data_IF_928028128868
#
_entry.id   IF_928028128868
#
_cell.length_a   1.000
_cell.length_b   1.000
_cell.length_c   1.000
_cell.angle_alpha   90.00
_cell.angle_beta   90.00
_cell.angle_gamma   90.00
#
_symmetry.space_group_name_H-M   'P 1'
#
loop_
_entity.id
_entity.type
_entity.pdbx_description
1 polymer ?
#
# COMPACT_ATOMS: atom_id res chain seq x y z
N UNK A 1 19.32 -23.07 11.06
CA UNK A 1 18.40 -24.05 10.57
C UNK A 1 17.27 -23.07 9.53
N UNK A 2 17.10 -23.65 8.01
CA UNK A 2 15.84 -23.10 7.50
C UNK A 2 14.61 -23.09 8.07
N UNK A 3 14.46 -24.07 8.58
CA UNK A 3 13.09 -24.25 9.38
C UNK A 3 12.80 -23.06 10.44
N UNK A 4 14.11 -23.01 11.58
CA UNK A 4 13.99 -21.63 12.41
C UNK A 4 13.51 -20.13 11.90
N UNK A 5 14.49 -19.68 10.69
CA UNK A 5 13.76 -18.74 9.76
C UNK A 5 12.40 -18.33 9.29
N UNK A 6 11.73 -20.01 9.09
CA UNK A 6 10.34 -20.17 8.68
C UNK A 6 9.37 -19.49 9.91
N UNK A 7 9.39 -20.19 10.79
CA UNK A 7 9.16 -20.17 11.84
C UNK A 7 9.17 -18.14 13.03
N UNK A 8 10.68 -18.02 12.70
CA UNK A 8 10.75 -16.38 13.12
C UNK A 8 9.37 -15.53 12.26
N UNK A 9 10.01 -16.23 11.14
CA UNK A 9 9.02 -14.85 9.71
C UNK A 9 7.63 -15.58 10.35
N UNK A 10 6.93 -16.38 10.52
CA UNK A 10 5.74 -16.66 10.73
C UNK A 10 5.25 -15.53 12.12
N UNK A 11 5.53 -15.96 13.14
CA UNK A 11 5.91 -14.67 13.95
C UNK A 11 5.11 -13.33 13.94
N UNK A 12 6.69 -13.27 13.46
CA UNK A 12 6.85 -11.74 12.63
C UNK A 12 5.42 -11.61 12.09
N UNK A 13 5.02 -12.32 11.01
CA UNK A 13 3.79 -12.38 10.22
C UNK A 13 2.84 -12.01 10.80
N UNK A 14 2.65 -12.85 11.98
CA UNK A 14 1.72 -12.93 12.81
C UNK A 14 1.18 -11.07 13.87
N UNK A 15 2.56 -11.06 14.59
CA UNK A 15 2.45 -9.54 14.96
C UNK A 15 2.07 -8.53 14.18
N UNK A 16 2.85 -8.26 12.52
CA UNK A 16 2.31 -7.14 11.92
C UNK A 16 0.81 -7.21 11.12
N UNK A 17 0.57 -8.55 11.00
CA UNK A 17 -1.28 -9.06 10.44
C UNK A 17 -2.16 -8.06 11.50
N UNK A 18 -1.97 -8.30 13.03
CA UNK A 18 -2.62 -7.49 13.73
C UNK A 18 -2.41 -5.67 13.98
N UNK A 19 -0.78 -5.39 14.15
CA UNK A 19 -0.86 -4.00 14.51
C UNK A 19 -0.73 -2.94 13.26
N UNK A 20 -1.42 -3.72 11.67
CA UNK A 20 -1.27 -3.00 10.89
C UNK A 20 -2.39 -2.19 10.58
N UNK A 21 -3.55 -3.55 10.14
CA UNK A 21 -4.71 -3.15 10.80
C UNK A 21 -5.48 -2.25 11.70
N UNK A 22 -5.41 -2.42 12.73
CA UNK A 22 -5.42 -1.85 14.33
C UNK A 22 -5.19 -0.22 13.84
N UNK A 23 -3.61 0.16 13.63
CA UNK A 23 -3.21 1.55 13.50
C UNK A 23 -3.91 2.02 12.19
N UNK A 24 -4.46 1.25 11.32
CA UNK A 24 -5.20 2.16 10.15
C UNK A 24 -6.40 2.18 10.73
N UNK A 25 -7.23 1.34 11.11
CA UNK A 25 -8.81 1.21 11.55
C UNK A 25 -8.68 2.54 12.85
N UNK A 26 -7.77 2.67 13.77
CA UNK A 26 -7.49 3.42 14.63
C UNK A 26 -7.64 5.30 13.91
N UNK A 27 -7.07 5.16 12.67
CA UNK A 27 -7.11 6.85 12.09
C UNK A 27 -8.57 6.73 11.47
N UNK A 28 -9.52 5.99 10.80
CA UNK A 28 -10.63 5.40 10.53
C UNK A 28 -11.75 5.84 11.84
N UNK A 29 -11.50 5.89 12.72
CA UNK A 29 -12.06 6.23 14.17
C UNK A 29 -12.51 7.65 14.93
N UNK A 30 -10.73 7.95 14.91
CA UNK A 30 -11.13 9.52 15.11
C UNK A 30 -10.94 10.16 13.87
N UNK A 31 -10.34 10.12 12.67
CA UNK A 31 -10.75 10.74 11.67
C UNK A 31 -11.56 11.31 10.77
N UNK A 32 -12.24 12.35 10.34
CA UNK A 32 -13.37 12.67 9.21
C UNK A 32 -12.86 12.85 8.34
N UNK A 33 -13.44 13.40 7.11
CA UNK A 33 -13.51 13.69 5.49
C UNK A 33 -11.70 13.83 5.16
N UNK A 34 -11.72 15.32 5.06
CA UNK A 34 -10.38 15.33 4.47
C UNK A 34 -9.40 15.43 5.26
N UNK A 35 -9.62 15.60 7.10
CA UNK A 35 -8.03 15.05 7.51
C UNK A 35 -8.17 13.72 8.01
N UNK A 36 -8.96 12.28 7.51
CA UNK A 36 -8.93 11.29 7.45
C UNK A 36 -7.66 10.70 6.43
N UNK A 37 -8.05 11.78 5.00
CA UNK A 37 -6.88 11.42 3.64
C UNK A 37 -5.83 12.24 4.64
N UNK A 38 -5.32 13.11 4.93
CA UNK A 38 -4.44 13.56 5.52
C UNK A 38 -3.50 13.02 6.36
N UNK A 39 -4.32 12.00 7.19
CA UNK A 39 -3.91 11.35 8.21
C UNK A 39 -3.25 9.88 7.71
N UNK A 40 -4.20 9.20 6.83
CA UNK A 40 -3.74 7.70 5.77
C UNK A 40 -2.43 8.48 5.00
N UNK A 41 -2.16 9.51 4.51
CA UNK A 41 -1.43 9.81 3.69
C UNK A 41 -0.10 10.15 4.60
N UNK A 42 -0.33 10.77 5.88
CA UNK A 42 0.95 11.21 6.65
C UNK A 42 1.28 9.40 7.37
N UNK A 43 0.81 8.70 7.70
CA UNK A 43 0.82 7.39 8.00
C UNK A 43 1.33 6.70 7.19
N UNK A 44 1.29 6.65 5.63
CA UNK A 44 2.07 6.09 4.81
C UNK A 44 3.46 6.24 4.38
N UNK A 45 3.41 7.56 4.51
CA UNK A 45 4.55 8.81 4.33
C UNK A 45 5.69 8.08 5.88
N UNK A 46 5.26 8.39 6.65
CA UNK A 46 6.31 7.93 7.92
C UNK A 46 6.48 6.11 7.82
N UNK A 47 5.57 5.61 7.12
CA UNK A 47 5.84 4.08 7.03
C UNK A 47 6.81 3.77 6.64
N UNK A 48 6.88 4.62 4.61
CA UNK A 48 7.83 4.52 3.77
C UNK A 48 8.90 5.49 4.38
N UNK A 49 9.09 6.35 4.53
CA UNK A 49 10.34 6.99 5.44
C UNK A 49 11.12 5.47 6.61
N UNK A 50 10.86 5.06 7.06
CA UNK A 50 10.88 3.81 7.93
C UNK A 50 11.94 2.66 6.60
N UNK A 51 11.14 2.16 5.76
CA UNK A 51 11.34 1.78 4.60
C UNK A 51 12.79 2.29 3.98
N UNK A 52 12.91 3.93 3.47
CA UNK A 52 13.57 4.43 3.00
C UNK A 52 15.05 4.12 3.64
N UNK A 53 15.27 3.73 5.10
CA UNK A 53 16.08 4.03 5.90
C UNK A 53 16.35 2.57 6.01
N UNK A 54 15.52 1.69 6.30
CA UNK A 54 16.18 0.06 6.74
C UNK A 54 16.75 -0.30 5.35
N UNK A 55 16.01 -0.28 3.93
CA UNK A 55 16.45 -0.60 2.69
C UNK A 55 18.01 -0.08 2.15
N UNK A 56 18.31 0.91 2.63
CA UNK A 56 19.72 1.53 2.07
C UNK A 56 20.14 0.49 3.26
N UNK A 57 19.83 0.77 4.79
CA UNK A 57 21.42 0.32 5.52
C UNK A 57 21.39 -0.78 5.22
N UNK A 58 20.32 -2.31 5.42
CA UNK A 58 20.30 -3.31 4.82
C UNK A 58 21.10 -3.44 3.24
N UNK A 59 21.09 -3.15 2.53
CA UNK A 59 21.75 -2.89 1.11
C UNK A 59 23.26 -3.16 1.47
N UNK A 60 23.69 -1.94 2.08
CA UNK A 60 25.21 -1.59 2.39
C UNK A 60 25.84 -2.84 3.67
N UNK A 61 24.89 -3.05 4.69
CA UNK A 61 24.95 -4.22 5.66
C UNK A 61 25.42 -5.93 5.00
N UNK A 62 24.60 -5.76 4.31
CA UNK A 62 24.78 -6.93 3.09
C UNK A 62 25.60 -7.36 2.28
N UNK A 63 26.61 -6.31 2.09
CA UNK A 63 27.99 -6.40 0.99
C UNK A 63 29.19 -7.23 1.90
N UNK A 64 28.78 -6.36 3.50
CA UNK A 64 30.03 -6.57 4.78
C UNK A 64 29.47 -8.30 5.06
N UNK A 65 28.50 -8.67 5.31
CA UNK A 65 27.96 -9.96 5.46
C UNK A 65 26.07 -10.25 5.54
N UNK A 66 26.11 -11.49 4.96
CA UNK A 66 24.61 -11.58 4.53
C UNK A 66 23.82 -11.89 6.12
N UNK A 67 24.17 -11.97 7.34
CA UNK A 67 23.82 -11.62 8.51
C UNK A 67 23.25 -10.57 9.15
N UNK A 68 24.04 -9.29 9.12
CA UNK A 68 24.07 -8.35 9.50
C UNK A 68 22.45 -7.28 8.95
N UNK A 69 22.06 -7.46 8.12
CA UNK A 69 20.48 -7.23 7.38
C UNK A 69 19.61 -7.77 8.83
N UNK A 70 19.55 -8.63 9.21
CA UNK A 70 18.71 -9.00 10.35
C UNK A 70 18.81 -8.37 11.36
N UNK A 71 19.54 -7.55 11.65
CA UNK A 71 19.90 -6.66 12.69
C UNK A 71 18.87 -5.24 12.77
N UNK A 72 18.91 -5.09 11.45
CA UNK A 72 17.34 -4.34 11.80
C UNK A 72 15.84 -4.87 12.38
N UNK A 73 15.62 -6.10 12.38
CA UNK A 73 14.80 -6.80 13.09
C UNK A 73 14.67 -5.93 14.88
N UNK A 74 15.75 -5.90 15.13
CA UNK A 74 15.75 -5.17 16.62
C UNK A 74 15.21 -3.55 17.12
N UNK A 75 14.94 -2.98 15.87
CA UNK A 75 14.47 -1.75 15.70
C UNK A 75 12.90 -1.47 16.57
N UNK A 76 11.98 -3.13 16.39
CA UNK A 76 11.03 -2.83 16.66
C UNK A 76 11.18 -2.76 18.53
N UNK A 77 12.21 -3.31 19.42
CA UNK A 77 12.66 -3.53 20.64
C UNK A 77 12.61 -1.69 20.68
N UNK A 78 13.00 -0.95 20.51
CA UNK A 78 12.47 0.51 20.56
C UNK A 78 11.57 0.77 21.01
N UNK A 79 10.46 0.69 20.23
CA UNK A 79 8.86 0.66 19.99
C UNK A 79 8.49 0.00 21.45
N UNK A 80 9.29 -1.03 21.84
CA UNK A 80 8.12 -1.51 22.91
C UNK A 80 8.98 -0.61 24.23
N UNK A 81 9.82 0.01 24.41
CA UNK A 81 10.42 0.69 25.52
C UNK A 81 9.75 2.16 25.22
N UNK A 82 9.08 2.43 24.05
CA UNK A 82 8.04 3.79 24.29
C UNK A 82 7.10 3.33 24.58
N UNK A 83 6.20 2.29 24.25
CA UNK A 83 4.76 1.92 24.33
C UNK A 83 5.01 2.32 26.25
N UNK A 84 5.79 1.86 27.06
CA UNK A 84 5.44 1.99 28.20
C UNK A 84 5.07 3.42 28.58
N UNK A 85 5.47 4.64 27.97
CA UNK A 85 5.12 5.73 28.15
C UNK A 85 4.33 6.32 27.78
N UNK A 86 3.54 5.56 26.86
CA UNK A 86 2.22 6.44 26.44
C UNK A 86 1.12 5.58 27.42
N UNK A 87 0.84 6.65 27.91
CA UNK A 87 -0.39 7.02 29.05
C UNK A 87 -1.44 6.52 28.03
N UNK A 88 -2.23 5.72 28.63
CA UNK A 88 -3.48 5.74 28.26
C UNK A 88 -4.58 6.69 28.60
N UNK A 89 -4.44 8.07 28.00
CA UNK A 89 -5.40 8.87 28.67
C UNK A 89 -6.78 8.23 28.30
N UNK A 90 -7.32 7.49 29.54
CA UNK A 90 -8.93 7.25 29.86
C UNK A 90 -9.63 8.63 29.48
N UNK A 91 -10.21 8.58 28.55
CA UNK A 91 -11.15 9.29 27.76
C UNK A 91 -12.41 8.42 28.68
N UNK A 92 -12.35 8.68 29.94
CA UNK A 92 -13.74 8.35 30.30
C UNK A 92 -15.06 9.41 29.75
N UNK A 93 -15.23 8.86 28.79
CA UNK A 93 -16.25 8.99 27.88
C UNK A 93 -16.93 8.16 27.34
N UNK A 94 -17.24 7.11 28.07
CA UNK A 94 -18.57 6.34 27.70
C UNK A 94 -19.50 7.19 27.39
N UNK A 95 -20.08 7.71 25.79
CA UNK A 95 -21.34 8.00 25.80
C UNK A 95 -21.91 7.38 25.69
N UNK A 96 -22.74 7.01 27.59
CA UNK A 96 -23.54 6.70 27.24
C UNK A 96 -24.93 7.02 26.41
N UNK A 97 -25.99 6.36 25.81
CA UNK A 97 -26.99 6.61 25.77
C UNK A 97 -27.43 7.53 26.33
N UNK A 98 -27.50 8.82 25.92
CA UNK A 98 -28.72 9.65 27.11
C UNK A 98 -29.53 10.01 25.94
N UNK A 99 -30.83 9.48 26.77
CA UNK A 99 -32.24 9.42 26.33
C UNK A 99 -32.53 10.62 26.65
N UNK A 100 -32.99 11.06 25.37
CA UNK A 100 -34.07 12.30 25.24
C UNK A 100 -33.37 13.70 25.17
N UNK A 101 -33.64 14.72 23.97
CA UNK A 101 -33.98 16.02 24.14
C UNK A 101 -34.49 15.90 22.79
N UNK A 102 -35.50 16.57 22.86
CA UNK A 102 -36.28 16.61 21.45
C UNK A 102 -35.91 17.82 20.56
N UNK A 103 -36.03 18.03 19.34
CA UNK A 103 -36.18 17.84 18.31
C UNK A 103 -36.02 19.45 18.08
N UNK A 104 -35.15 19.81 16.44
CA UNK A 104 -36.52 20.08 15.36
C UNK A 104 -35.64 19.12 14.21
N UNK A 105 -36.57 18.99 13.84
CA UNK A 105 -36.22 18.45 12.55
C UNK A 105 -36.03 19.38 11.09
N UNK A 106 -34.64 18.68 10.72
CA UNK A 106 -33.74 19.21 9.70
C UNK A 106 -32.93 17.88 8.98
N UNK A 107 -33.62 17.47 8.47
CA UNK A 107 -32.81 16.24 7.15
C UNK A 107 -31.22 15.95 7.29
N UNK A 108 -32.03 14.50 8.27
CA UNK A 108 -30.59 13.08 7.97
C UNK A 108 -31.27 12.97 6.81
N UNK A 109 -29.43 13.09 6.07
CA UNK A 109 -29.42 12.40 4.85
C UNK A 109 -29.32 11.08 5.26
N UNK A 110 -30.50 10.09 5.41
CA UNK A 110 -30.27 8.47 5.39
C UNK A 110 -29.32 8.34 3.63
N UNK A 111 -28.39 8.07 4.05
CA UNK A 111 -27.71 7.34 2.79
C UNK A 111 -28.55 5.93 3.03
N UNK A 112 -29.44 6.11 2.12
CA UNK A 112 -30.39 4.84 1.53
C UNK A 112 -29.30 3.31 1.48
N UNK A 113 -28.91 2.97 2.53
CA UNK A 113 -27.94 1.57 2.57
C UNK A 113 -28.37 0.21 1.75
N UNK A 114 -29.09 0.63 0.40
CA UNK A 114 -29.80 -0.23 -0.45
C UNK A 114 -29.10 -1.62 0.34
N UNK A 115 -29.94 -2.36 0.96
CA UNK A 115 -30.34 -3.75 0.96
C UNK A 115 -28.50 -4.37 1.40
N UNK A 116 -27.82 -3.84 1.66
CA UNK A 116 -26.98 -5.12 2.39
C UNK A 116 -27.00 -5.15 3.88
N UNK A 117 -27.49 -6.68 4.03
CA UNK A 117 -28.05 -7.30 5.80
C UNK A 117 -26.75 -7.30 6.63
N UNK A 118 -25.33 -7.07 5.85
CA UNK A 118 -24.15 -6.46 6.92
C UNK A 118 -23.21 -5.27 6.86
N UNK A 119 -24.29 -4.52 6.42
CA UNK A 119 -23.47 -2.74 6.92
C UNK A 119 -22.36 -2.66 6.19
N UNK A 120 -21.88 -3.72 5.55
CA UNK A 120 -21.02 -3.52 4.21
C UNK A 120 -21.51 -3.38 2.89
N UNK A 121 -20.84 -2.55 1.56
CA UNK A 121 -21.15 -2.81 0.41
C UNK A 121 -20.15 -3.54 -0.17
N UNK A 122 -20.79 -5.06 -0.42
CA UNK A 122 -19.73 -5.76 -0.79
C UNK A 122 -18.83 -6.10 -1.90
N UNK A 123 -19.88 -5.77 -3.25
CA UNK A 123 -19.40 -5.13 -4.15
C UNK A 123 -18.71 -4.15 -4.60
N UNK A 124 -18.75 -3.12 -3.90
CA UNK A 124 -17.69 -1.95 -4.01
C UNK A 124 -16.00 -2.58 -3.26
N UNK A 125 -16.61 -3.18 -1.94
CA UNK A 125 -15.18 -3.92 -1.31
C UNK A 125 -14.28 -4.21 -1.78
N UNK A 126 -15.23 -5.40 -2.71
CA UNK A 126 -14.26 -6.33 -4.02
C UNK A 126 -13.92 -5.84 -4.49
N UNK A 127 -14.26 -4.67 -5.46
CA UNK A 127 -13.54 -3.84 -6.44
C UNK A 127 -12.19 -3.33 -6.30
N UNK A 128 -11.94 -2.77 -4.28
CA UNK A 128 -11.44 -2.08 -4.26
C UNK A 128 -10.21 -3.23 -3.54
N UNK A 129 -10.73 -3.92 -2.96
CA UNK A 129 -9.59 -5.37 -3.10
C UNK A 129 -8.68 -5.72 -4.05
N UNK A 130 -9.99 -6.26 -5.07
CA UNK A 130 -9.45 -6.55 -6.55
C UNK A 130 -8.18 -5.32 -7.15
N UNK A 131 -8.25 -4.16 -6.98
CA UNK A 131 -7.39 -2.82 -7.59
C UNK A 131 -6.35 -3.32 -6.51
N UNK A 132 -6.65 -3.02 -5.56
CA UNK A 132 -5.23 -2.63 -4.78
C UNK A 132 -4.53 -4.23 -5.00
N UNK A 133 -5.01 -5.31 -4.93
CA UNK A 133 -4.27 -6.36 -5.01
C UNK A 133 -3.59 -6.16 -6.19
N UNK A 134 -4.15 -5.88 -7.15
CA UNK A 134 -3.35 -5.56 -8.77
C UNK A 134 -2.47 -4.55 -8.66
N UNK A 135 -2.37 -3.03 -8.32
CA UNK A 135 -1.55 -2.36 -7.75
C UNK A 135 0.00 -2.51 -6.71
N UNK A 136 -0.86 -3.46 -5.82
CA UNK A 136 0.40 -3.94 -5.18
C UNK A 136 0.79 -5.13 -5.91
N UNK A 137 0.51 -6.01 -6.68
CA UNK A 137 1.39 -6.89 -7.65
C UNK A 137 2.29 -6.03 -8.88
N UNK A 138 1.58 -5.51 -8.96
CA UNK A 138 2.74 -4.57 -10.20
C UNK A 138 3.88 -3.99 -8.94
N UNK A 139 4.06 -3.75 -8.47
CA UNK A 139 4.69 -2.77 -7.48
C UNK A 139 5.36 -3.34 -7.13
N UNK A 140 5.52 -5.16 -6.32
CA UNK A 140 6.39 -5.98 -6.10
C UNK A 140 7.20 -6.29 -7.35
N UNK A 141 7.55 -6.49 -8.16
CA UNK A 141 8.45 -6.21 -9.53
C UNK A 141 9.37 -5.36 -9.09
N UNK A 142 9.40 -4.09 -8.56
CA UNK A 142 10.44 -3.43 -8.00
C UNK A 142 11.13 -4.36 -6.93
N UNK A 143 10.39 -4.60 -5.87
CA UNK A 143 10.48 -4.62 -4.62
C UNK A 143 11.51 -5.73 -4.77
N UNK A 144 10.74 -7.15 -5.66
CA UNK A 144 11.46 -8.49 -5.44
C UNK A 144 12.07 -8.38 -6.48
N UNK A 145 12.37 -8.26 -7.80
CA UNK A 145 12.94 -8.43 -8.94
C UNK A 145 14.23 -7.58 -9.18
N UNK A 146 13.99 -6.25 -8.62
CA UNK A 146 15.00 -5.14 -9.11
C UNK A 146 16.01 -5.54 -8.70
N UNK A 147 16.91 -6.11 -7.28
CA UNK A 147 17.73 -6.57 -7.52
C UNK A 147 18.92 -7.99 -7.93
N UNK A 148 17.93 -8.27 -8.20
CA UNK A 148 17.95 -9.67 -9.42
C UNK A 148 18.49 -9.21 -10.71
N UNK A 149 17.83 -7.80 -11.16
CA UNK A 149 17.98 -7.45 -12.40
C UNK A 149 18.85 -6.53 -12.28
N UNK A 150 19.58 -5.98 -11.48
CA UNK A 150 20.53 -4.84 -11.32
C UNK A 150 21.93 -5.89 -11.04
N UNK A 151 21.60 -7.42 -10.34
CA UNK A 151 22.97 -8.00 -10.28
C UNK A 151 23.15 -8.49 -11.71
N UNK A 152 22.43 -8.75 -12.45
CA UNK A 152 22.50 -9.19 -13.80
C UNK A 152 23.53 -8.39 -14.56
N UNK A 153 23.37 -7.17 -14.10
CA UNK A 153 23.86 -6.00 -14.73
C UNK A 153 25.73 -5.58 -14.05
N UNK A 154 25.56 -6.20 -13.24
CA UNK A 154 27.39 -6.43 -12.25
C UNK A 154 27.21 -4.81 -11.30
N UNK A 155 25.55 -4.77 -11.08
CA UNK A 155 25.70 -3.59 -9.62
C UNK A 155 25.71 -3.76 -8.03
N UNK A 156 26.25 -3.31 -7.64
CA UNK A 156 26.59 -3.64 -5.81
C UNK A 156 25.00 -3.72 -5.33
N UNK A 157 25.04 -4.91 -4.38
CA UNK A 157 24.16 -4.91 -3.15
C UNK A 157 23.29 -3.58 -2.78
N UNK A 158 24.60 -2.51 -2.43
CA UNK A 158 24.28 -1.16 -1.78
C UNK A 158 23.53 -0.84 -3.29
N UNK A 159 23.98 -0.29 -3.94
CA UNK A 159 23.07 0.16 -5.45
C UNK A 159 21.70 -0.11 -5.54
N UNK A 160 21.39 -1.76 -5.31
CA UNK A 160 20.42 -2.33 -5.00
C UNK A 160 19.51 -1.29 -4.28
N UNK A 161 20.42 -1.61 -3.06
CA UNK A 161 19.07 -0.82 -1.94
C UNK A 161 19.01 0.59 -1.54
N UNK A 162 19.95 1.40 -2.26
CA UNK A 162 19.56 2.63 -2.62
C UNK A 162 18.53 3.15 -3.65
N UNK A 163 18.61 1.88 -5.15
CA UNK A 163 17.41 2.36 -5.86
C UNK A 163 16.18 1.99 -5.08
N UNK A 164 16.04 0.88 -4.10
CA UNK A 164 14.77 0.59 -3.79
C UNK A 164 14.26 1.68 -2.58
N UNK A 165 15.44 1.98 -1.76
CA UNK A 165 14.90 3.32 -0.64
C UNK A 165 14.69 4.34 -1.49
N UNK A 166 15.08 4.85 -2.99
CA UNK A 166 14.79 5.95 -3.75
C UNK A 166 13.09 5.54 -4.15
N UNK A 167 12.90 4.55 -4.72
CA UNK A 167 11.41 3.69 -4.85
C UNK A 167 10.70 4.71 -3.81
N UNK A 168 10.97 3.99 -2.17
CA UNK A 168 10.32 4.19 -0.85
C UNK A 168 10.15 5.55 -1.06
N UNK A 169 11.05 5.96 -1.22
CA UNK A 169 10.93 7.87 -0.71
C UNK A 169 10.04 8.65 -1.67
N UNK A 170 10.00 8.05 -2.82
CA UNK A 170 9.01 8.46 -3.72
C UNK A 170 7.62 8.01 -3.49
N UNK A 171 7.36 6.82 -2.74
CA UNK A 171 5.67 6.56 -2.32
C UNK A 171 5.59 7.55 -1.20
N UNK A 172 6.61 7.92 -0.77
CA UNK A 172 6.33 8.57 0.92
C UNK A 172 5.99 10.22 0.12
N UNK A 173 6.36 10.54 -0.78
CA UNK A 173 6.20 12.07 -1.16
C UNK A 173 4.77 12.55 -1.63
N UNK A 174 4.26 12.00 -2.43
CA UNK A 174 2.70 12.06 -2.38
C UNK A 174 1.75 11.71 -1.26
N UNK A 175 2.38 11.58 0.12
CA UNK A 175 1.81 11.52 1.30
C UNK A 175 1.88 12.77 2.04
N UNK A 176 2.77 13.78 1.54
CA UNK A 176 2.37 15.04 1.93
C UNK A 176 1.06 16.00 1.62
N UNK A 177 1.45 15.57 0.32
CA UNK A 177 0.23 16.05 -0.85
C UNK A 177 -1.04 15.40 -1.26
N UNK A 178 -1.38 14.45 -0.87
CA UNK A 178 -2.18 13.92 -0.83
C UNK A 178 -3.43 14.46 -1.46
N UNK A 179 -3.98 15.33 -0.31
CA UNK A 179 -5.50 16.22 -0.07
C UNK A 179 -5.38 16.68 -1.70
N UNK A 180 -4.31 17.36 -1.77
CA UNK A 180 -4.36 18.55 -2.82
C UNK A 180 -4.16 17.94 -4.38
N UNK A 181 -3.68 16.80 -4.45
CA UNK A 181 -3.41 15.71 -5.68
C UNK A 181 -4.49 14.81 -6.21
N UNK A 182 -5.61 14.98 -4.81
CA UNK A 182 -6.66 14.13 -5.43
C UNK A 182 -8.05 15.02 -5.41
N UNK A 183 -7.79 16.13 -4.38
CA UNK A 183 -8.84 17.60 -4.95
C UNK A 183 -8.46 18.08 -6.58
N UNK A 184 -7.18 17.80 -6.62
CA UNK A 184 -6.80 18.72 -8.11
C UNK A 184 -7.35 17.12 -9.62
N UNK A 185 -7.13 16.54 -9.26
CA UNK A 185 -7.21 15.03 -10.36
C UNK A 185 -8.58 14.83 -10.54
N UNK A 186 -9.09 14.49 -8.93
CA UNK A 186 -10.22 13.88 -8.59
C UNK A 186 -10.71 12.46 -9.67
N UNK A 187 -11.12 12.32 -10.52
CA UNK A 187 -11.12 10.83 -11.05
C UNK A 187 -10.01 10.30 -12.26
N UNK A 188 -9.53 11.17 -12.23
CA UNK A 188 -8.48 11.04 -13.07
C UNK A 188 -7.18 10.57 -12.15
N UNK A 189 -7.37 10.22 -10.98
CA UNK A 189 -6.12 10.53 -9.86
C UNK A 189 -5.77 8.84 -10.53
N UNK A 190 -6.87 8.10 -10.15
CA UNK A 190 -6.21 6.34 -10.43
C UNK A 190 -5.44 6.26 -11.94
N UNK A 191 -5.80 7.28 -13.14
CA UNK A 191 -5.13 6.74 -14.48
C UNK A 191 -4.30 7.60 -14.53
N UNK A 192 -3.63 8.68 -13.45
CA UNK A 192 -2.23 9.28 -14.08
C UNK A 192 -1.35 8.80 -13.25
N UNK A 193 -1.88 8.13 -11.95
CA UNK A 193 -0.81 7.06 -11.02
C UNK A 193 -0.59 6.17 -11.65
N UNK A 194 -1.65 5.33 -12.47
CA UNK A 194 -1.49 4.32 -13.11
C UNK A 194 -0.26 4.60 -14.74
N UNK A 195 -0.62 5.42 -15.05
CA UNK A 195 0.02 5.56 -16.59
C UNK A 195 1.62 5.87 -15.55
N UNK A 196 2.10 6.75 -14.83
CA UNK A 196 2.84 7.31 -14.01
C UNK A 196 3.98 5.50 -13.41
N UNK A 197 2.83 5.00 -13.31
CA UNK A 197 3.70 3.31 -12.76
C UNK A 197 4.06 2.57 -14.49
N UNK A 198 3.15 2.40 -15.03
CA UNK A 198 3.58 2.42 -16.12
C UNK A 198 4.55 2.69 -17.32
N UNK A 199 4.88 4.12 -17.39
CA UNK A 199 5.51 4.81 -17.44
C UNK A 199 7.04 4.70 -17.19
N UNK A 200 7.09 4.10 -15.70
CA UNK A 200 8.30 4.00 -14.51
C UNK A 200 9.12 2.15 -15.11
N UNK A 201 7.95 1.31 -15.29
CA UNK A 201 8.34 0.27 -15.99
C UNK A 201 8.68 0.15 -16.95
N UNK A 202 8.24 0.79 -17.77
CA UNK A 202 8.76 0.72 -18.94
C UNK A 202 10.28 1.38 -19.17
N UNK A 203 10.60 2.34 -18.07
CA UNK A 203 12.17 3.18 -18.16
C UNK A 203 13.23 1.81 -17.46
N UNK A 204 12.72 1.18 -16.53
CA UNK A 204 12.80 0.31 -16.15
C UNK A 204 13.89 -1.02 -17.33
N UNK A 205 12.36 -1.49 -17.64
CA UNK A 205 12.44 -2.31 -18.98
C UNK A 205 13.87 -2.13 -20.20
N UNK A 206 13.50 -1.09 -20.34
CA UNK A 206 14.15 -0.94 -22.07
C UNK A 206 15.62 -0.73 -21.79
N UNK A 207 16.06 0.23 -20.50
CA UNK A 207 17.55 0.57 -20.61
C UNK A 207 17.94 -0.05 -19.08
N UNK A 208 18.72 -1.17 -18.67
CA UNK A 208 19.43 -1.43 -18.00
C UNK A 208 20.62 -0.31 -16.88
N UNK A 209 20.38 0.99 -17.36
CA UNK A 209 21.30 1.86 -17.21
C UNK A 209 20.63 2.29 -15.82
N UNK A 210 22.13 2.94 -15.38
CA UNK A 210 21.70 3.46 -13.52
C UNK A 210 19.87 4.69 -14.03
N UNK A 211 20.95 5.53 -14.87
CA UNK A 211 20.20 7.10 -14.94
C UNK A 211 18.96 6.73 -15.72
N UNK A 212 18.63 5.73 -16.31
CA UNK A 212 16.82 5.12 -16.76
C UNK A 212 15.80 4.50 -15.29
N UNK A 213 17.18 3.76 -15.05
CA UNK A 213 16.60 2.96 -13.66
C UNK A 213 16.00 4.07 -12.39
N UNK A 214 17.26 5.19 -11.83
CA UNK A 214 16.46 5.71 -11.00
C UNK A 214 15.28 6.49 -11.20
N UNK A 215 14.69 7.22 -12.41
CA UNK A 215 13.25 8.13 -12.76
C UNK A 215 12.68 6.99 -13.06
N UNK A 216 12.70 5.67 -13.55
CA UNK A 216 11.66 4.60 -13.21
C UNK A 216 11.16 4.20 -11.93
N UNK A 217 11.92 3.99 -10.81
CA UNK A 217 11.66 3.73 -9.66
C UNK A 217 10.61 4.45 -9.18
N UNK A 218 11.55 6.12 -9.63
CA UNK A 218 10.65 7.40 -8.46
C UNK A 218 9.24 7.28 -9.37
N UNK A 219 8.76 7.14 -10.67
CA UNK A 219 7.70 7.19 -11.16
C UNK A 219 6.59 6.01 -10.94
N UNK A 220 7.13 5.06 -10.42
CA UNK A 220 6.46 3.21 -9.92
C UNK A 220 6.39 4.01 -8.56
N UNK A 221 6.98 4.68 -8.01
CA UNK A 221 6.66 4.54 -6.74
C UNK A 221 5.79 5.86 -6.12
N UNK A 222 5.73 6.69 -7.14
CA UNK A 222 5.03 8.27 -6.76
C UNK A 222 3.66 7.73 -7.45
N UNK A 223 3.58 7.08 -8.61
CA UNK A 223 1.86 6.66 -8.94
C UNK A 223 1.86 5.43 -7.45
N UNK A 224 2.18 4.60 -7.27
CA UNK A 224 1.64 3.69 -6.00
C UNK A 224 1.52 4.36 -4.85
N UNK A 225 1.92 5.43 -4.63
CA UNK A 225 2.05 6.79 -3.28
C UNK A 225 0.36 7.04 -3.59
N UNK A 226 0.44 7.40 -4.29
CA UNK A 226 -0.97 8.31 -4.49
C UNK A 226 -2.23 7.28 -4.09
N UNK A 227 -2.40 5.78 -5.17
CA UNK A 227 -2.84 5.24 -4.60
C UNK A 227 -3.82 4.12 -3.48
N UNK A 228 -2.33 4.00 -3.07
CA UNK A 228 -2.74 3.06 -1.59
C UNK A 228 -3.24 3.75 -0.37
N UNK A 229 -3.23 4.92 0.02
CA UNK A 229 -3.59 5.81 0.73
C UNK A 229 -5.21 6.19 0.26
N UNK A 230 -5.22 6.73 -1.04
CA UNK A 230 -6.69 6.75 -1.39
C UNK A 230 -7.48 5.61 -1.21
N UNK A 231 -6.86 4.42 -1.31
CA UNK A 231 -7.71 3.16 -1.36
C UNK A 231 -7.99 3.09 -0.06
N UNK A 232 -7.39 3.50 1.17
CA UNK A 232 -7.52 3.42 2.51
C UNK A 232 -8.72 4.50 2.51
N UNK A 233 -8.50 5.59 2.26
CA UNK A 233 -9.98 6.48 2.39
C UNK A 233 -10.94 5.86 1.60
N UNK A 234 -11.22 5.52 0.33
CA UNK A 234 -12.50 4.85 -0.13
C UNK A 234 -13.04 3.64 0.54
N UNK A 235 -11.82 3.03 1.00
CA UNK A 235 -12.86 1.55 1.83
C UNK A 235 -13.43 2.21 2.90
N UNK A 236 -13.16 3.02 3.25
CA UNK A 236 -13.67 3.64 5.03
C UNK A 236 -15.37 3.94 4.62
N UNK A 237 -15.50 4.53 3.34
CA UNK A 237 -16.69 4.66 2.91
C UNK A 237 -17.90 2.99 2.07
N UNK A 238 -17.22 2.55 2.16
CA UNK A 238 -18.01 1.10 1.90
C UNK A 238 -18.74 0.90 2.93
N UNK A 239 -18.23 0.84 4.03
CA UNK A 239 -18.68 0.60 5.42
C UNK A 239 -19.00 1.41 6.37
N UNK A 240 -20.08 0.69 7.50
CA UNK A 240 -20.36 1.37 8.53
C UNK A 240 -19.28 2.03 8.90
N UNK A 241 -19.32 2.79 10.06
CA UNK A 241 -18.46 3.75 10.57
C UNK A 241 -17.71 2.42 11.68
N UNK A 242 -18.45 1.94 12.18
CA UNK A 242 -18.49 0.37 13.21
C UNK A 242 -17.91 -0.30 12.41
N UNK A 243 -17.77 -0.55 11.32
CA UNK A 243 -17.27 -1.79 10.43
C UNK A 243 -15.91 -1.36 9.85
N UNK A 244 -15.29 0.01 9.40
CA UNK A 244 -14.53 0.25 8.94
C UNK A 244 -13.13 -0.21 8.98
N UNK A 245 -12.84 -0.13 10.14
CA UNK A 245 -11.63 -1.35 10.52
C UNK A 245 -11.73 -2.97 10.26
N UNK A 246 -12.61 -3.32 9.71
CA UNK A 246 -13.32 -4.49 9.43
C UNK A 246 -13.06 -4.53 7.93
N UNK A 247 -13.47 -3.68 7.02
CA UNK A 247 -13.73 -3.61 5.52
C UNK A 247 -11.75 -3.13 5.50
N UNK A 248 -11.01 -2.41 6.14
CA UNK A 248 -9.87 -1.72 5.87
C UNK A 248 -9.02 -3.52 5.77
N UNK A 249 -9.18 -4.12 7.27
CA UNK A 249 -8.72 -5.27 6.97
C UNK A 249 -8.81 -6.48 5.84
N UNK A 250 -9.78 -6.48 5.30
CA UNK A 250 -9.75 -7.05 3.93
C UNK A 250 -9.27 -6.62 2.94
N UNK A 251 -9.20 -5.17 2.68
CA UNK A 251 -8.57 -4.78 1.68
C UNK A 251 -7.45 -5.46 1.95
N UNK A 252 -6.51 -5.04 3.43
CA UNK A 252 -4.91 -5.03 3.64
C UNK A 252 -4.64 -6.81 3.64
N UNK A 253 -5.61 -7.82 3.56
CA UNK A 253 -5.51 -8.72 3.74
C UNK A 253 -5.36 -9.32 1.89
N UNK A 254 -6.04 -8.33 1.21
CA UNK A 254 -5.96 -8.28 -0.29
C UNK A 254 -4.34 -8.48 -0.29
N UNK A 255 -3.57 -6.93 -0.44
CA UNK A 255 -2.43 -6.49 0.13
C UNK A 255 -1.38 -7.92 -0.17
N UNK A 256 -1.56 -8.29 1.38
CA UNK A 256 -0.40 -9.94 2.09
C UNK A 256 -0.61 -10.53 0.81
N UNK A 257 -1.74 -10.76 0.29
CA UNK A 257 -2.25 -11.93 -0.29
C UNK A 257 -1.39 -11.68 -1.77
N UNK A 258 -1.68 -10.90 -2.41
CA UNK A 258 -0.60 -10.65 -3.22
C UNK A 258 0.77 -10.59 -3.38
N UNK A 259 1.30 -10.06 -2.19
CA UNK A 259 2.51 -10.47 -1.86
C UNK A 259 3.25 -11.99 -1.78
N UNK A 260 2.24 -12.48 -1.05
CA UNK A 260 2.62 -14.35 -0.85
C UNK A 260 2.53 -14.86 -2.23
N UNK A 261 1.16 -14.33 -3.22
CA UNK A 261 1.24 -15.08 -4.49
C UNK A 261 2.60 -14.81 -5.57
N UNK A 262 2.80 -13.49 -5.29
CA UNK A 262 4.12 -12.87 -6.52
C UNK A 262 4.71 -14.07 -6.75
N UNK A 263 5.28 -14.14 -5.78
CA UNK A 263 6.81 -15.34 -6.11
C UNK A 263 6.59 -16.24 -7.06
N UNK A 264 5.20 -16.95 -6.74
CA UNK A 264 4.73 -17.95 -7.00
C UNK A 264 4.12 -17.88 -8.55
N UNK A 265 3.49 -16.96 -8.50
CA UNK A 265 2.76 -16.86 -10.55
C UNK A 265 4.06 -16.25 -10.76
N UNK A 266 5.27 -15.47 -10.44
CA UNK A 266 6.15 -15.01 -11.29
C UNK A 266 6.61 -16.52 -12.01
N UNK A 267 7.45 -17.23 -10.51
CA UNK A 267 8.28 -18.58 -11.24
C UNK A 267 6.60 -19.49 -12.20
N UNK A 268 5.78 -19.60 -11.97
CA UNK A 268 5.30 -20.15 -13.11
C UNK A 268 4.47 -19.50 -14.61
N UNK A 269 4.70 -18.60 -14.37
CA UNK A 269 4.85 -17.62 -15.61
C UNK A 269 6.07 -18.18 -16.11
N UNK A 270 7.34 -17.73 -15.77
CA UNK A 270 8.38 -17.75 -16.29
C UNK A 270 8.86 -19.45 -17.03
N UNK A 271 8.25 -20.26 -15.95
CA UNK A 271 8.06 -22.29 -16.43
C UNK A 271 7.83 -21.95 -17.92
N UNK A 272 6.40 -21.38 -17.82
CA UNK A 272 5.17 -21.48 -18.49
C UNK A 272 5.51 -20.87 -19.93
N UNK A 273 6.20 -19.51 -19.78
CA UNK A 273 7.04 -19.29 -21.08
C UNK A 273 8.28 -19.81 -21.10
N UNK A 274 9.05 -20.41 -20.88
CA UNK A 274 10.04 -20.89 -20.80
C UNK A 274 11.58 -20.14 -20.78
N UNK A 275 10.99 -18.85 -19.99
CA UNK A 275 12.31 -17.91 -19.83
C UNK A 275 12.40 -17.93 -18.56
N UNK A 276 14.23 -17.80 -18.79
CA UNK A 276 14.92 -17.41 -16.88
C UNK A 276 15.02 -15.95 -17.05
N UNK A 277 14.24 -15.12 -17.42
CA UNK A 277 15.27 -13.78 -17.88
C UNK A 277 14.24 -13.08 -16.88
N UNK A 278 15.45 -12.04 -16.10
CA UNK A 278 15.39 -11.13 -14.91
C UNK A 278 14.82 -9.53 -15.31
N UNK A 279 14.42 -9.76 -16.46
CA UNK A 279 13.19 -8.69 -17.07
C UNK A 279 11.81 -8.95 -17.51
N UNK A 280 11.84 -10.29 -17.46
CA UNK A 280 10.14 -10.66 -17.32
C UNK A 280 9.52 -10.31 -16.66
N UNK A 281 9.80 -10.05 -15.14
CA UNK A 281 8.83 -9.88 -14.26
C UNK A 281 8.11 -7.67 -14.50
N UNK A 282 9.14 -7.56 -15.04
CA UNK A 282 8.77 -6.09 -15.42
C UNK A 282 7.82 -5.93 -16.62
N UNK A 283 8.09 -6.28 -17.85
CA UNK A 283 7.17 -6.14 -18.65
C UNK A 283 6.02 -6.95 -18.82
N UNK A 284 6.26 -8.18 -18.08
CA UNK A 284 4.58 -8.78 -17.17
C UNK A 284 3.77 -7.96 -16.57
N UNK A 285 4.39 -6.97 -16.00
CA UNK A 285 3.80 -6.25 -14.91
C UNK A 285 3.52 -4.73 -15.63
N UNK A 286 4.39 -4.39 -16.83
CA UNK A 286 4.12 -3.66 -17.62
C UNK A 286 2.74 -3.89 -18.19
N UNK A 287 2.38 -4.87 -18.74
CA UNK A 287 1.39 -5.37 -19.15
C UNK A 287 0.31 -5.23 -18.53
N UNK A 288 0.34 -6.12 -17.17
CA UNK A 288 -0.88 -5.71 -16.35
C UNK A 288 -1.25 -3.90 -16.01
N UNK A 289 -0.37 -3.47 -15.75
CA UNK A 289 -0.20 -2.10 -15.77
C UNK A 289 -0.97 -1.23 -16.94
N UNK A 290 -0.96 -1.82 -18.12
CA UNK A 290 -1.32 -0.70 -19.24
C UNK A 290 -2.82 -1.43 -19.60
N UNK A 291 -3.18 -2.78 -19.32
CA UNK A 291 -4.89 -3.31 -18.86
C UNK A 291 -4.90 -2.37 -17.84
N UNK A 292 -4.65 -2.69 -16.99
CA UNK A 292 -5.76 -1.70 -15.63
C UNK A 292 -5.47 -0.43 -16.17
N UNK A 293 -5.04 0.09 -16.62
CA UNK A 293 -4.95 1.58 -17.11
C UNK A 293 -6.01 1.85 -17.71
N UNK A 294 -6.16 1.16 -19.09
CA UNK A 294 -7.64 1.28 -19.98
C UNK A 294 -8.76 0.52 -19.03
N UNK A 295 -8.81 -0.23 -18.44
CA UNK A 295 -9.67 -0.56 -17.55
C UNK A 295 -10.42 0.60 -16.56
N UNK A 296 -9.30 1.35 -15.76
CA UNK A 296 -9.57 2.16 -15.23
C UNK A 296 -10.23 3.72 -16.44
N UNK A 297 -9.17 3.96 -16.87
CA UNK A 297 -9.79 5.31 -17.94
C UNK A 297 -10.95 4.83 -18.26
N UNK A 298 -11.34 4.06 -18.83
CA UNK A 298 -12.40 3.30 -19.57
C UNK A 298 -13.89 3.68 -18.43
N UNK A 299 -13.54 3.44 -17.18
CA UNK A 299 -14.45 3.19 -16.13
C UNK A 299 -13.86 4.64 -15.15
N UNK A 300 -13.91 5.50 -15.69
CA UNK A 300 -13.60 6.88 -14.69
C UNK A 300 -14.49 7.42 -14.17
N UNK A 301 -15.99 7.39 -14.31
CA UNK A 301 -16.80 7.95 -14.07
C UNK A 301 -17.48 6.86 -12.74
N UNK A 302 -17.31 5.87 -13.02
CA UNK A 302 -18.07 4.83 -11.91
C UNK A 302 -17.37 3.85 -11.15
N UNK A 303 -15.82 3.86 -10.97
CA UNK A 303 -14.98 3.22 -10.10
C UNK A 303 -14.21 4.27 -9.21
N UNK A 304 -14.43 3.85 -8.23
CA UNK A 304 -13.93 4.83 -6.89
C UNK A 304 -14.80 5.97 -6.55
N UNK A 305 -15.26 6.82 -7.96
CA UNK A 305 -15.39 7.92 -7.70
C UNK A 305 -16.75 8.15 -7.57
N UNK A 306 -17.76 7.11 -7.90
CA UNK A 306 -19.22 7.51 -8.06
C UNK A 306 -20.17 7.44 -6.69
N UNK A 307 -20.44 9.23 -7.18
CA UNK A 307 -21.09 9.90 -5.83
C UNK A 307 -22.71 9.56 -5.25
N UNK A 308 -22.91 8.37 -5.58
CA UNK A 308 -24.02 8.00 -5.29
C UNK A 308 -23.61 7.13 -3.62
N UNK A 309 -21.82 7.30 -3.44
CA UNK A 309 -21.82 7.10 -2.07
C UNK A 309 -21.85 8.17 -0.90
N UNK A 310 -22.32 9.14 -1.25
CA UNK A 310 -22.46 10.17 -0.61
C UNK A 310 -23.54 10.33 0.27
#
# INVERSE_FOLDING_TARGET
KMWQLIVVSALLGIGSGLIIPLSTGLISKYFVGTYRVKQFGLSSAITNFTLVIATAVTGYLAEVSWHLPFLVYLLPLISILLVGHLKESRSDTAVEPSSQSTAPSGQTAAADTGGSKYGIHIRHLLQIMLFYGVTTFIVLAVIFNLSFLMEKHHFSSGNSGLMISLFFLAIMAPGFCLDKIVDELKERTKAYSLLSMAVGLALIWIAPIEWLIIPGCILVGLGYGVIQPMLYDKTTHTALPQKATMALAFVMMMNYLAILLYPFIIDFLQNLFHTQSQEFPFVFNLLITIVTFFWAYLRRDTFLFNDQLK
#
